data_IF_562608579760
#
_entry.id   IF_562608579760
#
_cell.length_a   1.000
_cell.length_b   1.000
_cell.length_c   1.000
_cell.angle_alpha   90.00
_cell.angle_beta   90.00
_cell.angle_gamma   90.00
#
_symmetry.space_group_name_H-M   'P 1'
#
loop_
_entity.id
_entity.type
_entity.pdbx_description
1 polymer ?
#
# COMPACT_ATOMS: atom_id res chain seq x y z
N UNK A 1 -23.86 7.11 -10.18
CA UNK A 1 -23.24 5.83 -9.53
C UNK A 1 -22.50 6.08 -8.64
N UNK A 2 -22.57 5.94 -7.24
CA UNK A 2 -22.11 6.03 -6.05
C UNK A 2 -21.41 5.01 -5.49
N UNK A 3 -20.12 4.81 -5.43
CA UNK A 3 -19.13 3.58 -5.28
C UNK A 3 -19.27 3.58 -3.84
N UNK A 4 -19.83 2.71 -2.73
CA UNK A 4 -19.15 2.44 -1.47
C UNK A 4 -18.45 1.25 -0.57
N UNK A 5 -18.07 1.45 0.74
CA UNK A 5 -17.17 0.21 1.02
C UNK A 5 -17.94 -1.02 1.02
N UNK A 6 -19.22 -1.11 0.77
CA UNK A 6 -19.91 -2.44 0.58
C UNK A 6 -20.12 -2.84 -0.63
N UNK A 7 -19.77 -1.98 -2.12
CA UNK A 7 -20.00 -2.75 -3.45
C UNK A 7 -18.80 -3.31 -3.50
N UNK A 8 -19.40 -4.69 -3.91
CA UNK A 8 -18.25 -5.75 -4.19
C UNK A 8 -16.99 -5.29 -5.50
N UNK A 9 -16.01 -5.91 -5.51
CA UNK A 9 -15.38 -5.84 -6.43
C UNK A 9 -16.04 -6.42 -7.69
N UNK A 10 -16.34 -7.18 -8.29
CA UNK A 10 -17.34 -7.60 -8.83
C UNK A 10 -18.12 -6.79 -9.92
N UNK A 11 -19.29 -5.66 -8.73
CA UNK A 11 -19.77 -4.52 -9.36
C UNK A 11 -18.98 -3.51 -9.71
N UNK A 12 -17.91 -3.03 -8.84
CA UNK A 12 -16.56 -2.04 -9.58
C UNK A 12 -16.22 -2.21 -10.68
N UNK A 13 -15.91 -3.50 -11.33
CA UNK A 13 -15.38 -3.81 -12.23
C UNK A 13 -16.58 -3.61 -13.42
N UNK A 14 -17.74 -4.02 -13.47
CA UNK A 14 -18.83 -3.78 -14.01
C UNK A 14 -18.86 -2.51 -14.52
N UNK A 15 -19.08 -1.50 -13.09
CA UNK A 15 -18.75 0.00 -13.56
C UNK A 15 -18.14 0.44 -14.04
N UNK A 16 -16.93 0.33 -13.71
CA UNK A 16 -15.48 0.60 -14.92
C UNK A 16 -15.97 0.04 -15.73
N UNK A 17 -16.02 -1.11 -16.08
CA UNK A 17 -16.34 -1.32 -17.87
C UNK A 17 -15.29 -2.06 -18.16
N UNK A 18 -14.91 -2.19 -19.70
CA UNK A 18 -13.74 -2.35 -20.14
C UNK A 18 -12.81 -1.49 -20.74
N UNK A 19 -11.71 -1.79 -19.79
CA UNK A 19 -10.45 -0.95 -19.65
C UNK A 19 -9.57 -2.16 -20.06
N UNK A 20 -8.28 -1.19 -20.86
CA UNK A 20 -6.75 -1.58 -21.13
C UNK A 20 -6.05 -1.40 -20.18
N UNK A 21 -5.17 -2.78 -19.69
CA UNK A 21 -3.77 -2.31 -18.85
C UNK A 21 -2.79 -1.68 -19.87
N UNK A 22 -2.25 -0.64 -19.56
CA UNK A 22 -1.08 0.57 -19.83
C UNK A 22 0.20 -0.50 -19.79
N UNK A 23 1.07 -0.19 -21.04
CA UNK A 23 2.25 -1.29 -21.39
C UNK A 23 3.31 -0.90 -20.12
N UNK A 24 3.61 0.41 -19.23
CA UNK A 24 4.14 0.43 -18.11
C UNK A 24 2.54 0.77 -16.98
N UNK A 25 2.79 0.30 -15.92
CA UNK A 25 2.48 0.73 -14.96
C UNK A 25 2.04 2.24 -14.53
N UNK A 26 1.36 2.77 -14.29
CA UNK A 26 1.36 4.26 -14.10
C UNK A 26 1.72 4.75 -12.52
N UNK A 27 2.42 5.60 -12.23
CA UNK A 27 2.55 6.02 -10.75
C UNK A 27 1.56 6.37 -9.97
N UNK A 28 1.20 6.53 -8.77
CA UNK A 28 0.39 7.14 -7.70
C UNK A 28 0.03 8.63 -8.55
N UNK A 29 0.93 8.91 -8.55
CA UNK A 29 0.95 10.60 -9.00
C UNK A 29 0.04 10.50 -10.58
N UNK A 30 0.83 10.00 -10.96
CA UNK A 30 0.43 10.25 -12.61
C UNK A 30 -1.48 9.34 -12.26
N UNK A 31 -1.91 8.74 -11.81
CA UNK A 31 -3.29 8.48 -11.51
C UNK A 31 -4.21 9.66 -11.10
N UNK A 32 -3.72 10.46 -10.09
CA UNK A 32 -4.03 11.43 -9.92
C UNK A 32 -3.62 12.81 -10.56
N UNK A 33 -3.10 13.46 -11.03
CA UNK A 33 -2.68 14.26 -11.70
C UNK A 33 -2.38 13.90 -13.53
N UNK A 34 -3.56 14.99 -13.82
CA UNK A 34 -3.14 15.22 -15.53
C UNK A 34 -2.67 16.40 -16.15
N UNK A 35 -1.24 16.08 -16.44
CA UNK A 35 -0.76 17.51 -17.07
C UNK A 35 -1.56 17.72 -18.59
N UNK A 36 -1.98 19.35 -18.63
CA UNK A 36 -2.61 19.65 -19.81
C UNK A 36 -1.09 19.95 -20.70
N UNK A 37 -1.92 19.94 -22.12
CA UNK A 37 -0.69 20.97 -22.73
C UNK A 37 -0.28 22.00 -22.82
N UNK A 38 -1.07 22.96 -21.71
CA UNK A 38 -0.53 24.63 -21.65
C UNK A 38 0.20 24.50 -20.06
N UNK A 39 0.61 23.21 -19.58
CA UNK A 39 1.59 23.06 -18.25
C UNK A 39 0.57 23.14 -16.54
N UNK A 40 -0.64 23.48 -17.11
CA UNK A 40 -1.19 23.13 -15.67
C UNK A 40 -1.77 21.71 -15.57
N UNK A 41 -1.81 21.21 -14.33
CA UNK A 41 -1.97 20.07 -13.59
C UNK A 41 -3.76 20.04 -13.15
N UNK A 42 -4.33 18.90 -13.60
CA UNK A 42 -6.00 18.88 -13.38
C UNK A 42 -5.58 17.94 -12.15
N UNK A 43 -6.21 18.17 -10.91
CA UNK A 43 -6.49 16.62 -9.86
C UNK A 43 -7.88 16.16 -10.47
N UNK A 44 -7.55 14.89 -10.70
CA UNK A 44 -8.43 13.31 -11.06
C UNK A 44 -8.74 12.87 -9.94
N UNK A 45 -10.29 13.07 -9.86
CA UNK A 45 -10.83 12.15 -8.68
C UNK A 45 -10.83 10.48 -8.85
N UNK A 46 -10.63 10.27 -7.21
CA UNK A 46 -10.72 8.65 -7.85
C UNK A 46 -12.24 8.75 -8.35
N UNK A 47 -12.31 7.50 -8.56
CA UNK A 47 -13.62 6.48 -9.04
C UNK A 47 -14.43 5.84 -7.72
N UNK A 48 -13.43 5.82 -6.61
CA UNK A 48 -14.39 4.74 -5.60
C UNK A 48 -12.52 5.01 -4.92
N UNK A 49 -13.40 5.53 -3.22
CA UNK A 49 -12.34 6.01 -1.93
C UNK A 49 -13.19 5.50 -0.79
N UNK A 50 -12.31 5.00 0.09
CA UNK A 50 -12.09 4.42 1.14
C UNK A 50 -12.39 5.28 2.02
N UNK A 51 -12.94 5.38 3.61
CA UNK A 51 -13.13 6.79 3.97
C UNK A 51 -11.95 7.22 4.61
N UNK A 52 -11.34 6.13 5.21
CA UNK A 52 -9.35 6.05 5.71
C UNK A 52 -8.96 6.82 4.34
N UNK A 53 -8.98 6.76 3.31
CA UNK A 53 -7.96 7.09 2.01
C UNK A 53 -7.21 6.21 1.76
N UNK A 54 -7.21 4.98 2.28
CA UNK A 54 -5.90 4.20 1.85
C UNK A 54 -6.04 3.18 0.93
N UNK A 55 -7.42 3.01 0.06
CA UNK A 55 -7.67 2.71 -0.79
C UNK A 55 -8.51 3.68 -1.86
N UNK A 56 -7.53 3.85 -2.98
CA UNK A 56 -8.26 4.77 -4.25
C UNK A 56 -8.22 3.92 -5.77
N UNK A 57 -9.98 3.86 -5.95
CA UNK A 57 -9.81 3.46 -7.74
C UNK A 57 -10.25 4.50 -8.42
N UNK A 58 -9.30 4.41 -9.51
CA UNK A 58 -9.46 5.23 -11.19
C UNK A 58 -10.47 5.05 -12.09
N UNK A 59 -11.08 5.24 -12.76
CA UNK A 59 -11.90 5.12 -14.08
C UNK A 59 -10.98 4.08 -15.03
N UNK A 60 -9.49 4.10 -14.59
CA UNK A 60 -8.71 3.77 -15.86
C UNK A 60 -8.00 2.30 -15.57
N UNK A 61 -9.09 2.06 -14.42
CA UNK A 61 -8.90 0.50 -14.05
C UNK A 61 -7.59 0.01 -13.04
N UNK A 62 -7.10 1.47 -12.47
CA UNK A 62 -5.79 1.30 -11.84
C UNK A 62 -6.02 1.33 -10.36
N UNK A 63 -5.83 0.69 -8.88
CA UNK A 63 -5.96 1.14 -7.71
C UNK A 63 -4.90 1.32 -7.06
N UNK A 64 -4.92 2.60 -6.20
CA UNK A 64 -4.00 2.74 -5.05
C UNK A 64 -4.47 2.52 -3.91
N UNK A 65 -2.91 1.34 -3.56
CA UNK A 65 -3.22 0.95 -1.95
C UNK A 65 -2.09 1.91 -1.30
N UNK A 66 -2.31 2.22 -0.24
CA UNK A 66 -0.96 2.71 1.17
C UNK A 66 -1.94 2.41 1.88
N UNK A 67 -0.47 2.09 2.93
CA UNK A 67 -0.60 1.65 4.50
C UNK A 67 0.38 2.25 5.00
N UNK A 68 0.73 2.03 5.99
CA UNK A 68 1.78 2.59 7.22
C UNK A 68 2.97 2.26 6.98
N UNK A 69 3.46 1.41 6.14
CA UNK A 69 4.91 0.97 5.05
C UNK A 69 5.05 1.50 3.90
N UNK A 70 4.29 1.39 3.29
CA UNK A 70 4.33 1.93 2.00
C UNK A 70 3.04 2.08 0.87
N UNK A 71 3.10 2.75 -0.37
CA UNK A 71 2.18 2.85 -1.25
C UNK A 71 3.17 1.65 -2.54
N UNK A 72 1.38 1.59 -3.28
CA UNK A 72 1.57 0.76 -4.39
C UNK A 72 0.44 0.89 -5.33
N UNK A 73 0.39 0.80 -6.67
CA UNK A 73 -0.03 1.28 -7.62
C UNK A 73 -0.70 -0.74 -8.30
N UNK A 74 -1.90 -0.76 -8.59
CA UNK A 74 -2.55 -2.28 -8.83
C UNK A 74 -3.17 -2.33 -10.33
N UNK A 75 -2.99 -3.02 -11.07
CA UNK A 75 -4.32 -3.22 -11.81
C UNK A 75 -5.23 -4.09 -11.04
N UNK A 76 -6.67 -3.00 -11.04
CA UNK A 76 -7.86 -4.06 -10.21
C UNK A 76 -8.39 -5.01 -10.72
N UNK A 77 -8.15 -5.74 -12.04
CA UNK A 77 -8.29 -6.69 -12.26
C UNK A 77 -7.37 -8.06 -12.13
N UNK A 78 -6.25 -7.33 -11.56
CA UNK A 78 -5.18 -8.47 -10.75
C UNK A 78 -5.97 -9.10 -9.43
N UNK A 79 -6.31 -8.04 -8.98
CA UNK A 79 -7.00 -8.22 -7.78
C UNK A 79 -8.08 -9.01 -7.27
N UNK A 80 -8.23 -9.77 -8.46
CA UNK A 80 -9.63 -11.06 -8.83
C UNK A 80 -9.05 -12.74 -8.18
N UNK A 81 -7.97 -12.38 -8.20
CA UNK A 81 -7.41 -13.68 -7.26
C UNK A 81 -6.22 -13.47 -6.46
N UNK A 82 -5.81 -14.09 -5.31
CA UNK A 82 -4.87 -14.12 -4.81
C UNK A 82 -4.68 -15.58 -4.77
N UNK A 83 -2.73 -16.10 -4.46
CA UNK A 83 -2.27 -17.00 -4.09
C UNK A 83 -1.65 -17.22 -3.03
N UNK A 84 -1.94 -17.55 -2.01
CA UNK A 84 -0.99 -17.76 -0.67
C UNK A 84 -0.17 -19.02 -1.02
N UNK A 85 0.82 -18.69 -0.41
CA UNK A 85 2.25 -19.91 -0.85
C UNK A 85 2.25 -20.12 0.86
N UNK A 86 2.64 -21.19 1.29
CA UNK A 86 3.05 -21.21 2.93
C UNK A 86 4.47 -22.15 2.47
N UNK A 87 5.41 -21.54 2.97
CA UNK A 87 6.98 -21.87 3.35
C UNK A 87 6.80 -23.66 3.83
N UNK A 88 7.41 -24.54 3.62
CA UNK A 88 8.13 -26.03 3.40
C UNK A 88 6.92 -26.11 4.79
N UNK A 89 6.12 -26.98 4.24
CA UNK A 89 5.08 -27.78 5.36
C UNK A 89 5.87 -28.56 5.57
N UNK A 90 5.57 -29.01 7.28
CA UNK A 90 5.49 -30.44 7.54
C UNK A 90 5.00 -31.27 7.60
N UNK A 91 5.28 -32.78 7.01
CA UNK A 91 4.94 -33.73 6.34
C UNK A 91 3.27 -34.31 7.33
N UNK A 92 3.36 -33.73 8.14
CA UNK A 92 1.70 -33.96 8.55
C UNK A 92 0.88 -32.28 8.49
N UNK A 93 1.59 -31.85 7.72
CA UNK A 93 0.63 -30.10 7.37
C UNK A 93 0.21 -30.46 6.13
N UNK A 94 1.16 -31.30 5.06
CA UNK A 94 0.20 -31.53 3.69
C UNK A 94 -0.60 -32.66 3.66
N UNK A 95 -1.27 -33.40 4.83
CA UNK A 95 -2.38 -33.73 4.90
C UNK A 95 -3.81 -33.58 4.67
N UNK A 96 -3.41 -31.81 5.19
CA UNK A 96 -4.80 -31.44 5.21
C UNK A 96 -4.78 -29.87 4.90
N UNK A 97 -2.97 -29.60 4.40
CA UNK A 97 -3.03 -28.24 3.71
C UNK A 97 -2.44 -28.13 2.26
N UNK A 98 -2.32 -27.38 1.17
CA UNK A 98 -1.72 -27.43 0.29
C UNK A 98 -0.75 -26.51 0.47
N UNK A 99 0.45 -26.71 0.43
CA UNK A 99 1.28 -25.29 0.32
C UNK A 99 0.94 -24.18 -0.64
N UNK A 100 0.23 -24.51 -2.08
CA UNK A 100 -0.25 -23.13 -2.25
C UNK A 100 -1.92 -23.35 -2.33
N UNK A 101 -2.48 -22.39 -2.09
CA UNK A 101 -3.97 -22.30 -2.21
C UNK A 101 -4.14 -20.50 -2.34
N UNK A 102 -4.82 -21.00 -3.97
CA UNK A 102 -5.66 -19.84 -4.24
C UNK A 102 -7.44 -19.32 -3.85
N UNK A 103 -7.16 -18.15 -3.47
CA UNK A 103 -8.46 -17.58 -3.30
C UNK A 103 -9.22 -16.91 -4.91
N UNK A 104 -9.86 -17.36 -5.66
CA UNK A 104 -10.47 -17.24 -7.04
C UNK A 104 -11.21 -16.23 -6.88
N UNK A 105 -11.91 -15.22 -8.01
CA UNK A 105 -12.84 -14.33 -8.46
C UNK A 105 -14.36 -15.00 -8.15
N UNK A 106 -14.30 -16.50 -7.61
CA UNK A 106 -15.72 -16.70 -7.25
C UNK A 106 -15.74 -16.34 -5.68
N UNK A 107 -14.58 -16.26 -4.87
CA UNK A 107 -14.54 -15.37 -3.32
C UNK A 107 -14.72 -14.15 -3.26
N UNK A 108 -13.46 -13.67 -4.36
CA UNK A 108 -12.76 -12.24 -4.14
C UNK A 108 -13.72 -11.17 -4.88
N UNK A 109 -14.22 -11.96 -5.70
CA UNK A 109 -15.10 -10.81 -6.47
C UNK A 109 -16.35 -10.29 -6.07
N UNK A 110 -17.09 -11.41 -4.95
CA UNK A 110 -17.71 -11.44 -3.63
C UNK A 110 -17.63 -10.48 -2.96
N UNK A 111 -16.36 -10.29 -2.46
CA UNK A 111 -16.01 -9.41 -1.13
C UNK A 111 -16.23 -7.64 -1.65
N UNK A 112 -15.94 -7.10 -0.64
CA UNK A 112 -16.15 -5.74 -0.72
C UNK A 112 -14.60 -5.44 -1.33
N UNK A 113 -15.09 -4.70 -2.49
CA UNK A 113 -13.67 -3.99 -3.47
C UNK A 113 -12.44 -3.95 -2.82
N UNK A 114 -12.38 -3.18 -1.21
CA UNK A 114 -11.62 -2.44 -0.74
C UNK A 114 -10.83 -3.74 -0.11
N UNK A 115 -11.54 -4.53 0.67
CA UNK A 115 -10.79 -5.69 1.08
C UNK A 115 -9.74 -6.70 -0.65
N UNK A 116 -10.35 -6.72 -1.27
CA UNK A 116 -9.30 -7.39 -2.42
C UNK A 116 -8.47 -7.02 -2.91
N UNK A 117 -7.98 -5.50 -2.63
CA UNK A 117 -6.88 -4.32 -3.20
C UNK A 117 -6.05 -3.95 -1.93
N UNK A 118 -6.98 -4.10 -0.87
CA UNK A 118 -5.82 -4.54 0.50
C UNK A 118 -4.91 -5.90 0.35
N UNK A 119 -5.77 -6.82 0.76
CA UNK A 119 -5.51 -8.26 0.43
C UNK A 119 -3.52 -8.28 -0.49
N UNK A 120 -4.00 -7.98 -1.73
CA UNK A 120 -2.86 -7.54 -3.00
C UNK A 120 -2.47 -6.38 -2.40
N UNK A 121 -2.52 -5.43 -1.86
CA UNK A 121 -1.63 -4.14 -2.02
C UNK A 121 -0.80 -4.21 -0.78
N UNK A 122 -0.99 -5.12 0.37
CA UNK A 122 -0.05 -5.28 1.88
C UNK A 122 1.19 -6.13 0.80
N UNK A 123 0.46 -7.23 0.20
CA UNK A 123 1.58 -8.04 -0.13
C UNK A 123 2.57 -7.55 -1.20
N UNK A 124 1.91 -6.59 -1.90
CA UNK A 124 3.16 -6.07 -2.92
C UNK A 124 4.07 -5.00 -2.39
N UNK A 125 3.29 -4.05 -1.39
CA UNK A 125 4.09 -3.61 -0.51
C UNK A 125 5.22 -3.68 0.14
N UNK A 126 5.08 -4.90 0.87
CA UNK A 126 5.82 -6.23 1.61
C UNK A 126 6.99 -6.35 0.55
N UNK A 127 6.59 -6.92 -0.84
CA UNK A 127 7.71 -6.91 -1.63
C UNK A 127 8.16 -6.11 -2.19
N UNK A 128 8.01 -4.66 -2.37
CA UNK A 128 8.67 -3.44 -2.84
C UNK A 128 9.77 -3.03 -1.36
N UNK A 129 9.39 -3.55 -0.86
CA UNK A 129 10.03 -3.18 0.61
C UNK A 129 10.92 -4.00 1.16
N UNK A 130 11.10 -5.57 0.68
CA UNK A 130 12.36 -6.72 0.32
C UNK A 130 13.25 -6.25 -0.62
N UNK A 131 12.35 -5.80 -2.23
CA UNK A 131 13.58 -5.09 -2.78
C UNK A 131 14.05 -3.93 -2.77
N UNK A 132 14.34 -3.29 -2.22
CA UNK A 132 14.27 -2.15 -1.54
C UNK A 132 15.81 -2.12 -0.27
N UNK A 133 15.66 -2.93 -0.19
CA UNK A 133 16.83 -3.78 1.00
C UNK A 133 18.24 -4.61 0.47
N UNK A 134 17.44 -4.86 -0.29
CA UNK A 134 18.54 -5.40 -1.74
C UNK A 134 18.72 -4.65 -2.93
N UNK A 135 20.08 -3.96 -2.66
CA UNK A 135 20.88 -3.32 -3.85
C UNK A 135 20.17 -1.62 -3.83
N UNK A 136 21.34 -1.03 -3.45
CA UNK A 136 21.53 0.74 -3.97
C UNK A 136 22.50 0.84 -5.31
N UNK A 137 22.62 -0.47 -5.67
CA UNK A 137 23.34 -0.10 -7.21
C UNK A 137 22.69 -1.09 -8.37
N UNK A 138 21.38 -0.63 -8.21
CA UNK A 138 20.89 -1.11 -10.31
C UNK A 138 20.42 -2.04 -10.58
N UNK A 139 19.58 -2.62 -10.29
CA UNK A 139 18.83 -3.50 -11.43
C UNK A 139 17.64 -2.76 -11.68
N UNK A 140 17.40 -2.02 -12.81
CA UNK A 140 16.06 -2.17 -13.23
C UNK A 140 15.57 -3.78 -13.77
N UNK A 141 14.83 -4.30 -12.90
CA UNK A 141 13.98 -5.57 -13.25
C UNK A 141 12.20 -5.12 -13.57
N UNK A 142 11.83 -4.94 -14.44
CA UNK A 142 10.69 -4.77 -14.70
C UNK A 142 10.43 -6.87 -14.81
N UNK A 143 9.24 -6.70 -13.54
CA UNK A 143 8.86 -8.11 -12.64
C UNK A 143 7.69 -8.34 -13.65
N UNK A 144 7.68 -9.16 -14.13
CA UNK A 144 6.47 -9.70 -15.33
C UNK A 144 6.05 -10.76 -14.01
N UNK A 145 5.13 -11.13 -13.37
CA UNK A 145 4.25 -11.86 -13.29
C UNK A 145 5.05 -13.32 -13.65
N UNK A 146 5.35 -14.33 -12.51
CA UNK A 146 5.71 -15.54 -12.80
C UNK A 146 7.59 -15.73 -12.70
N UNK A 147 7.48 -16.39 -12.23
CA UNK A 147 9.10 -17.58 -11.41
C UNK A 147 9.88 -16.70 -10.35
N UNK A 148 9.64 -17.09 -9.04
CA UNK A 148 10.27 -16.98 -7.96
C UNK A 148 11.32 -18.34 -8.25
N UNK A 149 12.49 -18.19 -8.33
CA UNK A 149 13.32 -19.70 -8.38
C UNK A 149 13.94 -19.90 -7.24
N UNK A 150 14.42 -21.01 -7.17
CA UNK A 150 14.74 -21.70 -5.80
C UNK A 150 16.02 -21.00 -5.38
N UNK A 151 16.91 -20.22 -5.89
CA UNK A 151 17.77 -19.67 -5.46
C UNK A 151 17.73 -18.49 -4.82
N UNK A 152 16.07 -17.61 -5.21
CA UNK A 152 16.15 -17.08 -3.64
C UNK A 152 15.27 -17.39 -2.46
N UNK A 153 15.21 -18.37 -2.21
CA UNK A 153 14.73 -19.07 -0.90
C UNK A 153 16.01 -19.61 -0.08
N UNK A 154 16.82 -19.54 -0.66
CA UNK A 154 18.34 -19.57 0.37
C UNK A 154 18.98 -17.93 0.84
N UNK A 155 18.57 -17.04 0.05
CA UNK A 155 18.61 -15.85 0.46
C UNK A 155 17.71 -15.13 1.60
N UNK A 156 16.76 -16.07 1.92
CA UNK A 156 15.60 -15.23 2.98
C UNK A 156 15.45 -16.28 3.99
N UNK A 157 16.50 -16.51 4.65
CA UNK A 157 17.24 -17.42 6.14
C UNK A 157 17.36 -16.49 6.86
N UNK A 158 17.53 -14.88 6.66
CA UNK A 158 17.72 -14.51 7.52
C UNK A 158 16.85 -12.48 7.80
N UNK A 159 15.67 -12.84 8.06
CA UNK A 159 15.31 -11.63 8.78
C UNK A 159 14.67 -11.68 9.82
N UNK A 160 15.01 -11.29 11.10
CA UNK A 160 14.29 -11.59 12.44
C UNK A 160 13.07 -10.79 12.90
N UNK A 161 12.29 -10.20 11.56
CA UNK A 161 11.02 -9.07 11.85
C UNK A 161 10.44 -9.36 10.62
N UNK A 162 8.79 -9.59 10.99
CA UNK A 162 7.42 -9.53 9.91
C UNK A 162 7.35 -10.60 9.67
N UNK A 163 6.91 -11.36 10.61
CA UNK A 163 6.84 -12.53 10.22
C UNK A 163 5.22 -13.04 11.27
N UNK A 164 3.99 -12.87 11.17
CA UNK A 164 2.42 -13.38 12.52
C UNK A 164 2.20 -12.27 13.22
N UNK A 165 1.77 -11.19 13.10
CA UNK A 165 1.29 -10.53 13.56
C UNK A 165 -0.29 -10.77 13.71
N UNK A 166 -0.74 -11.24 15.23
CA UNK A 166 -2.38 -11.72 14.97
C UNK A 166 -3.10 -10.29 15.08
N UNK A 167 -4.43 -10.23 14.38
CA UNK A 167 -5.62 -8.93 14.30
C UNK A 167 -5.74 -8.51 15.52
N UNK A 168 -5.44 -9.30 16.51
CA UNK A 168 -5.66 -8.65 18.20
C UNK A 168 -4.03 -7.58 18.03
N UNK A 169 -2.89 -8.50 17.62
CA UNK A 169 -1.90 -7.28 17.97
C UNK A 169 -1.51 -6.47 16.45
N UNK A 170 -2.35 -6.48 15.66
CA UNK A 170 -2.66 -5.14 14.49
C UNK A 170 -3.74 -4.15 15.36
N UNK A 171 -4.66 -4.75 15.85
CA UNK A 171 -5.84 -3.64 16.57
C UNK A 171 -5.25 -3.09 17.47
N UNK A 172 -3.99 -3.92 18.56
CA UNK A 172 -3.44 -3.10 19.65
C UNK A 172 -2.38 -1.97 19.39
N UNK A 173 -2.10 -2.40 18.04
CA UNK A 173 -0.49 -1.20 17.03
C UNK A 173 -1.52 -0.14 16.62
N UNK A 174 -2.90 -0.28 15.85
CA UNK A 174 -3.50 1.09 15.53
C UNK A 174 -3.71 1.42 16.77
N UNK A 175 -4.38 0.77 17.78
CA UNK A 175 -4.82 1.68 18.38
C UNK A 175 -3.44 2.71 19.59
N UNK A 176 -2.22 1.73 19.51
CA UNK A 176 -0.91 2.42 19.55
C UNK A 176 -0.37 3.56 19.33
N UNK A 177 -0.28 3.32 17.63
CA UNK A 177 -0.49 4.78 16.52
C UNK A 177 -1.62 5.86 17.05
N UNK A 178 -2.34 5.47 16.98
CA UNK A 178 -3.45 7.10 17.25
C UNK A 178 -3.10 7.21 18.64
N UNK A 179 -2.79 6.65 19.49
CA UNK A 179 -2.32 7.29 20.88
C UNK A 179 -0.97 8.10 20.61
N UNK A 180 0.03 7.21 19.81
CA UNK A 180 1.19 8.37 19.64
C UNK A 180 1.08 9.60 18.96
N UNK A 181 0.18 9.45 17.44
CA UNK A 181 0.01 10.48 17.12
C UNK A 181 -0.83 11.43 17.93
N UNK A 182 -1.79 11.06 18.77
CA UNK A 182 -2.32 12.12 20.02
C UNK A 182 -1.63 12.64 20.52
N UNK A 183 -0.24 12.22 20.48
CA UNK A 183 0.72 13.11 21.01
C UNK A 183 1.41 14.53 20.57
N UNK A 184 1.34 13.96 19.23
CA UNK A 184 1.45 15.16 18.20
C UNK A 184 1.10 16.41 18.54
N UNK A 185 1.28 17.48 17.99
CA UNK A 185 0.36 18.86 18.01
C UNK A 185 0.02 18.57 16.24
N UNK A 186 -1.37 19.13 16.15
CA UNK A 186 -2.06 19.04 15.13
C UNK A 186 -0.89 19.61 13.76
N UNK A 187 -0.04 20.75 13.98
CA UNK A 187 0.65 21.20 13.32
C UNK A 187 2.13 19.91 12.69
N UNK A 188 2.20 19.26 13.70
CA UNK A 188 3.70 17.93 13.89
C UNK A 188 2.52 17.01 13.20
N UNK A 189 1.14 16.42 13.26
CA UNK A 189 0.42 15.29 13.05
C UNK A 189 0.42 15.76 11.45
N UNK A 190 0.08 16.81 11.14
CA UNK A 190 -0.33 17.08 9.67
C UNK A 190 0.62 17.08 8.51
N UNK A 191 2.39 17.40 9.17
CA UNK A 191 3.28 17.21 8.41
C UNK A 191 4.39 15.60 8.44
N UNK A 192 4.05 14.64 9.77
CA UNK A 192 4.17 13.69 9.77
C UNK A 192 3.20 12.50 8.64
N UNK A 193 2.52 12.84 8.65
CA UNK A 193 1.45 12.32 7.46
C UNK A 193 1.40 12.65 6.36
N UNK A 194 1.68 13.87 5.59
CA UNK A 194 1.90 14.28 4.90
C UNK A 194 3.38 13.24 3.96
N UNK A 195 4.16 13.52 4.92
CA UNK A 195 5.28 12.49 4.57
C UNK A 195 5.68 11.35 4.59
N UNK A 196 5.04 10.94 5.95
CA UNK A 196 4.98 9.02 5.67
C UNK A 196 3.69 8.56 5.23
N UNK A 197 2.66 8.93 5.56
CA UNK A 197 1.09 8.77 4.93
C UNK A 197 1.15 8.53 3.12
N UNK A 198 1.24 10.14 3.43
CA UNK A 198 1.07 10.72 1.84
C UNK A 198 2.16 10.35 0.56
N UNK A 199 3.10 9.97 1.29
CA UNK A 199 4.69 10.42 0.90
C UNK A 199 4.82 11.49 -0.12
N UNK A 200 4.59 12.54 0.92
CA UNK A 200 4.84 14.02 0.05
C UNK A 200 6.58 14.28 0.31
N UNK A 201 6.96 14.85 -0.38
CA UNK A 201 8.32 15.75 -0.05
C UNK A 201 8.54 16.47 1.01
N UNK A 202 9.78 17.56 1.45
CA UNK A 202 9.74 18.41 2.46
C UNK A 202 9.13 19.27 1.73
N UNK A 203 10.18 19.28 0.51
CA UNK A 203 9.67 20.42 -0.02
C UNK A 203 7.64 20.99 -0.77
N UNK A 204 7.57 19.46 -1.23
CA UNK A 204 6.07 20.22 -1.26
C UNK A 204 4.78 20.17 -0.76
N UNK A 205 5.76 19.48 0.83
CA UNK A 205 4.77 19.98 1.99
C UNK A 205 4.90 20.90 2.17
N UNK A 206 6.35 21.63 2.16
CA UNK A 206 6.52 23.38 2.47
C UNK A 206 5.48 23.78 1.18
N UNK A 207 5.13 23.99 0.35
CA UNK A 207 4.73 24.68 -0.40
C UNK A 207 2.93 24.41 -0.64
N UNK A 208 2.62 23.06 -0.39
CA UNK A 208 1.13 23.18 0.31
C UNK A 208 0.91 23.75 1.22
N UNK A 209 1.90 23.92 3.16
CA UNK A 209 1.08 24.34 3.64
C UNK A 209 1.82 26.19 3.80
N UNK A 210 1.76 26.20 2.86
CA UNK A 210 2.84 27.55 2.55
C UNK A 210 4.12 28.33 3.86
N UNK A 211 4.92 27.27 4.15
CA UNK A 211 5.52 27.38 4.83
C UNK A 211 7.57 26.75 4.44
N UNK A 212 8.55 27.49 5.15
CA UNK A 212 9.40 27.09 4.58
C UNK A 212 9.86 25.60 4.93
N UNK A 213 10.70 25.17 3.75
CA UNK A 213 11.10 23.63 4.15
C UNK A 213 11.85 23.34 5.24
N UNK A 214 13.08 24.13 5.87
CA UNK A 214 12.76 24.52 7.13
C UNK A 214 12.13 24.07 7.82
N UNK A 215 11.33 24.65 7.93
CA UNK A 215 9.87 24.39 9.19
C UNK A 215 9.37 22.87 9.41
N UNK A 216 8.94 22.81 8.05
CA UNK A 216 8.86 21.25 7.50
C UNK A 216 10.16 20.28 8.17
N UNK A 217 10.89 20.29 8.44
CA UNK A 217 11.79 19.66 8.44
C UNK A 217 11.90 19.50 10.36
N UNK A 218 11.59 20.96 10.57
CA UNK A 218 11.65 20.96 12.22
C UNK A 218 10.53 20.44 12.97
N UNK A 219 9.57 20.25 11.74
CA UNK A 219 7.62 19.17 12.67
C UNK A 219 7.99 18.11 12.66
N UNK A 220 8.72 17.51 11.56
CA UNK A 220 8.74 16.13 11.09
C UNK A 220 9.76 15.46 12.35
N UNK A 221 10.86 16.44 12.52
CA UNK A 221 12.05 15.95 13.66
C UNK A 221 11.31 15.48 14.82
N UNK A 222 10.29 16.79 15.42
CA UNK A 222 9.94 17.17 16.60
C UNK A 222 8.60 16.40 16.50
N UNK A 223 8.26 15.74 15.33
CA UNK A 223 7.23 14.53 15.62
C UNK A 223 7.94 13.16 15.61
N UNK A 224 8.86 13.06 14.78
CA UNK A 224 9.62 11.69 15.13
C UNK A 224 10.13 11.17 16.11
N UNK A 225 11.22 12.45 17.35
CA UNK A 225 11.19 12.46 18.21
C UNK A 225 10.67 11.75 19.37
N UNK A 226 8.86 12.30 19.20
CA UNK A 226 7.84 12.40 19.63
C UNK A 226 7.30 10.76 19.93
N UNK A 227 7.23 10.44 18.62
CA UNK A 227 6.74 8.64 18.16
C UNK A 227 7.86 8.09 18.99
N UNK A 228 9.40 8.22 18.65
CA UNK A 228 10.61 7.72 18.91
C UNK A 228 10.55 6.92 20.71
N UNK A 229 10.19 8.28 21.39
CA UNK A 229 10.64 8.45 22.45
C UNK A 229 8.88 7.61 23.50
N UNK A 230 8.02 7.51 22.47
CA UNK A 230 7.15 7.09 23.09
C UNK A 230 7.41 5.27 22.70
N UNK A 231 8.36 4.67 21.60
CA UNK A 231 8.40 3.54 21.41
C UNK A 231 10.00 2.76 22.31
N UNK A 232 10.38 3.55 23.33
CA UNK A 232 11.46 2.98 24.10
C UNK A 232 10.71 2.78 25.37
N UNK A 233 9.49 2.90 26.09
CA UNK A 233 8.99 2.32 27.01
C UNK A 233 8.12 1.29 27.49
N UNK A 234 8.68 0.10 26.67
CA UNK A 234 8.52 -1.70 26.61
C UNK A 234 9.85 -2.47 26.71
#
# INVERSE_FOLDING_TARGET
ITVTEETTLRELLEMIGAVGRAEKTPTARALREKKREDGTVEQVQPFAETADGDCKVYANGYAVYSNDTGTTVLWLADCCSFTYQFDGLKDKEKDYIAQRSTVGEDILGSQPWFMAVMLRGDHQVERNSMDRKGDRRGQNKNISLDYVTEEEEEAAEWNPGYRFESPERALIRKEMLREQLGKLTDRQREVFLLYHQCGYTQQEIAEMLGITQKAVDFRLDAAERKVRLSTIQF
#
